data_IF_018399832685
#
_entry.id   IF_018399832685
#
_cell.length_a   1.000
_cell.length_b   1.000
_cell.length_c   1.000
_cell.angle_alpha   90.00
_cell.angle_beta   90.00
_cell.angle_gamma   90.00
#
_symmetry.space_group_name_H-M   'P 1'
#
loop_
_entity.id
_entity.type
_entity.pdbx_description
1 polymer ?
#
# COMPACT_ATOMS: atom_id res chain seq x y z
N UNK A 1 -14.72 1.52 1.78
CA UNK A 1 -12.94 1.72 2.68
C UNK A 1 -12.02 0.92 1.46
N UNK A 2 -10.84 1.62 1.40
CA UNK A 2 -9.96 1.46 0.95
C UNK A 2 -8.76 0.45 2.26
N UNK A 3 -8.83 -0.81 1.48
CA UNK A 3 -7.66 -1.51 2.04
C UNK A 3 -6.03 -1.51 1.86
N UNK A 4 -5.12 -1.35 2.44
CA UNK A 4 -4.37 -1.11 1.64
C UNK A 4 -2.68 -2.28 2.70
N UNK A 5 -2.01 -3.03 2.25
CA UNK A 5 -1.26 -4.18 2.73
C UNK A 5 0.29 -3.98 1.99
N UNK A 6 1.18 -4.38 2.82
CA UNK A 6 2.32 -5.25 2.00
C UNK A 6 2.87 -6.13 2.43
N UNK A 7 3.08 -7.39 1.11
CA UNK A 7 3.42 -8.58 1.24
C UNK A 7 4.49 -8.94 0.86
N UNK A 8 5.88 -9.07 1.60
CA UNK A 8 7.26 -9.70 1.33
C UNK A 8 7.42 -10.52 0.53
N UNK A 9 7.63 -11.06 -0.65
CA UNK A 9 8.15 -11.95 -1.72
C UNK A 9 9.67 -12.58 -1.33
N UNK A 10 10.45 -11.57 -0.86
CA UNK A 10 12.02 -11.88 -0.32
C UNK A 10 12.09 -10.73 0.43
N UNK A 11 13.83 -11.08 0.89
CA UNK A 11 14.06 -9.32 2.05
C UNK A 11 14.00 -8.05 1.55
N UNK A 12 13.92 -8.03 0.28
CA UNK A 12 14.11 -6.73 -0.37
C UNK A 12 13.24 -6.91 -1.46
N UNK A 13 12.07 -7.30 -1.74
CA UNK A 13 10.85 -7.16 -2.65
C UNK A 13 9.75 -7.19 -1.54
N UNK A 14 9.12 -6.18 -1.77
CA UNK A 14 7.48 -6.35 -0.97
C UNK A 14 6.16 -5.54 -2.42
N UNK A 15 5.78 -6.32 -2.80
CA UNK A 15 4.00 -5.61 -2.99
C UNK A 15 3.45 -5.18 -2.20
N UNK A 16 2.97 -3.74 -2.32
CA UNK A 16 1.87 -3.09 -2.17
C UNK A 16 0.61 -3.13 -2.77
N UNK A 17 -0.43 -3.21 -2.00
CA UNK A 17 -1.46 -3.39 -2.68
C UNK A 17 -2.39 -2.56 -1.99
N UNK A 18 -3.32 -1.71 -3.09
CA UNK A 18 -5.38 -1.47 -2.31
C UNK A 18 -5.79 -1.89 -3.11
N UNK A 19 -6.94 -2.31 -2.08
CA UNK A 19 -8.34 -2.44 -2.82
C UNK A 19 -9.23 -2.48 -2.28
N UNK A 20 -10.67 -2.46 -2.20
CA UNK A 20 -11.90 -2.50 -2.05
C UNK A 20 -12.41 -3.70 -1.49
N UNK A 21 -13.70 -3.92 -0.79
CA UNK A 21 -14.22 -5.11 -0.95
C UNK A 21 -14.26 -5.93 -2.12
N UNK A 22 -14.33 -5.21 -3.03
CA UNK A 22 -14.87 -5.99 -4.38
C UNK A 22 -14.15 -5.97 -5.81
N UNK A 23 -12.71 -4.79 -5.40
CA UNK A 23 -11.69 -5.24 -6.56
C UNK A 23 -10.52 -4.30 -6.19
N UNK A 24 -9.53 -4.47 -6.43
CA UNK A 24 -7.92 -4.48 -6.71
C UNK A 24 -7.90 -2.74 -7.29
N UNK A 25 -7.47 -1.69 -6.50
CA UNK A 25 -7.50 -0.07 -6.94
C UNK A 25 -6.09 -0.26 -7.61
N UNK A 26 -5.28 -0.81 -7.17
CA UNK A 26 -3.29 -0.84 -7.81
C UNK A 26 -2.54 -1.36 -6.78
N UNK A 27 -0.95 -1.89 -7.37
CA UNK A 27 -0.25 -2.46 -6.50
C UNK A 27 0.85 -1.53 -6.81
N UNK A 28 2.02 -1.73 -6.05
CA UNK A 28 3.39 -1.35 -6.16
C UNK A 28 4.52 -1.88 -6.06
N UNK A 29 5.58 -2.52 -6.64
CA UNK A 29 6.35 -3.36 -6.17
C UNK A 29 7.51 -2.31 -5.88
N UNK A 30 8.18 -2.37 -4.57
CA UNK A 30 9.29 -1.97 -4.00
C UNK A 30 10.34 -3.13 -3.04
N UNK A 31 11.31 -1.95 -3.03
CA UNK A 31 12.46 -2.94 -1.99
C UNK A 31 12.07 -3.00 -0.65
N UNK A 32 11.34 -2.64 -0.17
CA UNK A 32 11.32 -1.71 1.46
C UNK A 32 9.87 -0.79 1.23
N UNK A 33 8.88 -1.53 2.42
CA UNK A 33 7.77 -0.62 2.52
C UNK A 33 8.38 1.27 3.37
N UNK A 34 7.89 2.19 2.07
CA UNK A 34 8.89 3.27 2.34
C UNK A 34 7.85 3.97 2.08
N UNK A 35 7.88 5.61 2.52
CA UNK A 35 6.64 6.37 2.54
C UNK A 35 6.55 6.70 0.71
N UNK A 36 7.31 6.62 0.72
CA UNK A 36 7.76 6.88 -1.27
C UNK A 36 7.26 6.18 -2.21
N UNK A 37 7.54 4.97 -1.54
CA UNK A 37 6.84 3.68 -2.49
C UNK A 37 4.77 3.67 -1.97
N UNK A 38 4.72 4.02 -1.34
CA UNK A 38 3.63 3.94 -0.50
C UNK A 38 2.62 4.88 -1.23
N UNK A 39 3.23 6.30 -1.05
CA UNK A 39 2.53 7.33 -2.40
C UNK A 39 2.66 7.39 -3.75
N UNK A 40 3.90 6.44 -4.21
CA UNK A 40 3.62 6.02 -5.63
C UNK A 40 2.46 5.01 -5.81
N UNK A 41 1.49 4.42 -4.73
CA UNK A 41 0.53 3.17 -5.22
C UNK A 41 -0.60 3.98 -5.14
N UNK A 42 -0.54 5.18 -3.66
CA UNK A 42 -1.61 6.12 -3.01
C UNK A 42 -1.84 7.19 -4.67
N UNK A 43 -1.09 7.53 -4.87
CA UNK A 43 -1.12 8.53 -6.12
C UNK A 43 -1.81 7.84 -7.53
N UNK A 44 -1.98 6.83 -7.34
CA UNK A 44 -2.23 6.26 -8.74
C UNK A 44 -3.94 6.16 -8.14
N UNK A 45 -4.81 6.85 -7.54
CA UNK A 45 -6.03 6.20 -6.67
C UNK A 45 -6.98 7.72 -6.52
N UNK A 46 -7.64 7.75 -6.45
CA UNK A 46 -8.64 9.05 -6.47
C UNK A 46 -8.34 8.95 -4.55
N UNK A 47 -8.60 10.12 -3.73
CA UNK A 47 -8.47 10.15 -2.39
C UNK A 47 -9.40 9.66 -1.71
N UNK A 48 -9.73 8.90 -1.11
CA UNK A 48 -10.02 8.09 -0.26
C UNK A 48 -10.53 8.48 1.00
N UNK A 49 -11.69 8.29 1.29
CA UNK A 49 -12.38 9.02 2.94
C UNK A 49 -11.70 8.49 3.97
N UNK A 50 -11.46 6.94 3.60
CA UNK A 50 -10.73 6.29 4.54
C UNK A 50 -9.74 4.93 4.36
N UNK A 51 -8.67 5.24 4.93
CA UNK A 51 -7.59 3.69 4.55
C UNK A 51 -7.84 2.93 5.61
N UNK A 52 -7.46 1.71 5.31
CA UNK A 52 -7.13 0.48 6.75
C UNK A 52 -6.38 0.05 6.40
N UNK A 53 -4.82 -0.20 7.65
CA UNK A 53 -3.63 -0.41 7.33
C UNK A 53 -3.70 -1.53 8.56
N UNK A 54 -2.89 -2.45 8.21
CA UNK A 54 -2.56 -3.83 8.79
C UNK A 54 -1.64 -3.46 10.03
N UNK A 55 -0.76 -2.70 9.91
CA UNK A 55 0.04 -1.58 10.92
C UNK A 55 1.69 -2.35 10.67
N UNK A 56 2.21 -2.27 9.15
CA UNK A 56 3.50 -2.71 8.88
C UNK A 56 4.26 -1.02 9.30
N UNK A 57 5.48 -1.15 9.77
CA UNK A 57 5.87 0.12 10.26
C UNK A 57 6.34 0.88 9.29
N UNK A 58 6.07 1.14 7.77
CA UNK A 58 6.30 1.86 6.98
C UNK A 58 4.57 2.92 6.99
N UNK A 59 3.36 2.65 7.64
CA UNK A 59 2.52 3.47 7.89
C UNK A 59 2.38 4.65 8.73
N UNK A 60 3.37 4.53 9.41
CA UNK A 60 3.39 6.04 10.54
C UNK A 60 3.68 7.12 10.07
N UNK A 61 4.54 7.26 8.56
CA UNK A 61 4.78 8.71 8.27
C UNK A 61 4.41 8.79 6.68
N UNK A 62 3.33 8.55 6.55
CA UNK A 62 2.43 8.28 4.99
C UNK A 62 1.67 9.81 5.10
#
# INVERSE_FOLDING_TARGET
MVYVDGIYLARNVVVLIACTDTHVLGWYVARAETSRAWAALIGKIPPPDMAVTDGGSGARDK
#
